data_IF_144014087437
#
_entry.id   IF_144014087437
#
_cell.length_a   1.000
_cell.length_b   1.000
_cell.length_c   1.000
_cell.angle_alpha   90.00
_cell.angle_beta   90.00
_cell.angle_gamma   90.00
#
_symmetry.space_group_name_H-M   'P 1'
#
loop_
_entity.id
_entity.type
_entity.pdbx_description
1 polymer ?
#
# COMPACT_ATOMS: atom_id res chain seq x y z
N UNK A 1 1.95 -15.03 53.18
CA UNK A 1 1.18 -13.96 52.46
C UNK A 1 0.43 -14.21 50.64
N UNK A 2 -0.19 -14.04 50.36
CA UNK A 2 -0.77 -12.86 49.81
C UNK A 2 -0.38 -12.72 48.23
N UNK A 3 -1.18 -13.34 47.38
CA UNK A 3 -2.69 -13.04 47.03
C UNK A 3 -2.89 -13.46 45.20
N UNK A 4 -4.10 -13.06 45.35
CA UNK A 4 -4.86 -11.88 43.90
C UNK A 4 -4.47 -13.03 42.60
N UNK A 5 -6.27 -13.95 42.34
CA UNK A 5 -7.23 -13.45 41.32
C UNK A 5 -6.66 -13.47 39.80
N UNK A 6 -7.13 -13.69 38.13
CA UNK A 6 -8.12 -14.11 38.42
C UNK A 6 -8.76 -14.90 37.12
N UNK A 7 -9.44 -15.85 36.75
CA UNK A 7 -10.45 -16.07 35.66
C UNK A 7 -10.08 -15.53 34.44
N UNK A 8 -9.96 -16.57 33.04
CA UNK A 8 -10.44 -15.94 31.79
C UNK A 8 -10.48 -17.45 31.09
N UNK A 9 -11.53 -18.08 30.91
CA UNK A 9 -12.39 -18.96 29.35
C UNK A 9 -11.52 -19.54 28.76
N UNK A 10 -10.94 -20.96 29.33
CA UNK A 10 -11.22 -21.48 27.67
C UNK A 10 -12.15 -21.29 26.25
N UNK A 11 -10.83 -21.56 25.43
CA UNK A 11 -11.47 -22.23 23.99
C UNK A 11 -10.34 -23.11 23.76
N UNK A 12 -10.92 -23.97 23.44
CA UNK A 12 -10.01 -25.24 23.26
C UNK A 12 -9.55 -25.77 21.69
N UNK A 13 -8.34 -26.37 21.67
CA UNK A 13 -8.25 -26.96 19.68
C UNK A 13 -7.49 -28.45 20.58
N UNK A 14 -8.06 -29.28 20.58
CA UNK A 14 -7.59 -30.51 20.62
C UNK A 14 -7.05 -30.85 19.55
N UNK A 15 -5.73 -31.34 19.97
CA UNK A 15 -4.92 -32.49 18.90
C UNK A 15 -4.90 -33.52 19.47
N UNK A 16 -5.32 -34.62 19.23
CA UNK A 16 -5.04 -35.55 19.56
C UNK A 16 -4.23 -36.43 18.70
N UNK A 17 -3.32 -36.89 18.98
CA UNK A 17 -2.22 -38.48 18.57
C UNK A 17 -1.60 -38.80 19.58
N UNK A 18 -2.20 -40.20 20.36
CA UNK A 18 -1.12 -41.16 20.98
C UNK A 18 -0.19 -42.11 20.15
N UNK A 19 0.72 -42.04 20.13
CA UNK A 19 1.64 -43.25 20.05
C UNK A 19 3.24 -43.21 21.07
N UNK A 20 2.82 -44.10 21.62
CA UNK A 20 4.26 -44.29 22.58
C UNK A 20 5.61 -44.72 22.06
N UNK A 21 6.16 -44.54 23.13
CA UNK A 21 7.70 -45.11 23.11
C UNK A 21 8.97 -44.54 22.99
N UNK A 22 9.94 -44.13 23.75
CA UNK A 22 10.50 -43.04 24.24
C UNK A 22 12.33 -42.77 24.00
N UNK A 23 12.44 -41.75 23.53
CA UNK A 23 13.42 -41.37 23.40
C UNK A 23 13.93 -39.65 23.55
N UNK A 24 14.92 -39.51 24.25
CA UNK A 24 15.55 -37.95 24.25
C UNK A 24 15.14 -36.95 23.84
N UNK A 25 14.92 -35.84 24.49
CA UNK A 25 14.77 -34.30 24.71
C UNK A 25 13.81 -33.97 24.10
N UNK A 26 12.65 -33.32 24.53
CA UNK A 26 12.02 -31.96 23.68
C UNK A 26 12.19 -31.62 22.93
N UNK A 27 12.43 -31.80 21.32
CA UNK A 27 12.38 -30.95 20.33
C UNK A 27 11.97 -29.57 20.83
N UNK A 28 13.07 -28.21 20.51
CA UNK A 28 12.98 -26.78 21.31
C UNK A 28 11.22 -26.47 20.36
N UNK A 29 10.64 -25.99 21.30
CA UNK A 29 9.21 -25.43 20.93
C UNK A 29 9.42 -24.83 19.17
N UNK A 30 8.55 -25.24 18.10
CA UNK A 30 8.98 -24.36 16.71
C UNK A 30 8.69 -23.29 17.06
N UNK A 31 10.09 -22.48 16.84
CA UNK A 31 10.37 -20.92 16.54
C UNK A 31 8.74 -20.63 16.65
N UNK A 32 8.39 -19.27 17.71
CA UNK A 32 7.48 -18.61 17.91
C UNK A 32 8.02 -17.42 17.01
N UNK A 33 7.45 -17.44 15.56
CA UNK A 33 7.95 -16.31 14.64
C UNK A 33 7.42 -15.23 15.44
N UNK A 34 8.09 -14.33 16.53
CA UNK A 34 8.03 -13.00 16.40
C UNK A 34 8.08 -12.21 14.97
N UNK A 35 6.66 -12.02 14.54
CA UNK A 35 6.16 -11.32 13.44
C UNK A 35 7.15 -9.71 13.10
N UNK A 36 8.15 -9.39 13.97
CA UNK A 36 8.53 -8.81 13.97
C UNK A 36 10.70 -8.73 13.65
N UNK A 37 10.36 -10.02 12.75
CA UNK A 37 12.04 -10.25 12.82
C UNK A 37 12.21 -10.38 11.13
N UNK A 38 11.30 -9.70 10.48
CA UNK A 38 11.45 -9.11 9.37
C UNK A 38 11.92 -7.90 8.43
N UNK A 39 11.97 -6.94 9.78
CA UNK A 39 12.80 -5.36 9.47
C UNK A 39 11.94 -4.96 9.29
N UNK A 40 12.17 -3.81 8.82
CA UNK A 40 10.97 -2.47 9.22
C UNK A 40 10.25 -2.38 8.06
N UNK A 41 8.83 -1.88 7.95
CA UNK A 41 8.09 -2.09 6.92
C UNK A 41 8.44 -0.96 5.87
N UNK A 42 8.34 -0.92 4.75
CA UNK A 42 8.95 -0.17 3.49
C UNK A 42 8.42 1.22 4.14
N UNK A 43 9.61 2.08 3.56
CA UNK A 43 9.31 3.93 4.01
C UNK A 43 7.97 4.02 3.06
N UNK A 44 7.45 5.84 2.64
CA UNK A 44 6.25 6.03 2.49
C UNK A 44 6.64 6.08 0.76
N UNK A 45 6.28 6.02 -0.21
CA UNK A 45 6.34 6.07 -1.57
C UNK A 45 6.82 7.26 -1.77
N UNK A 46 7.76 8.11 -2.35
CA UNK A 46 7.77 9.43 -3.19
C UNK A 46 7.12 9.39 -4.14
N UNK A 47 6.13 10.25 -4.54
CA UNK A 47 5.53 9.86 -5.63
C UNK A 47 5.55 11.66 -6.34
N UNK A 48 6.43 11.21 -7.60
CA UNK A 48 6.70 12.58 -8.52
C UNK A 48 5.75 12.24 -9.73
N UNK A 49 4.92 13.15 -10.18
CA UNK A 49 4.05 13.33 -11.28
C UNK A 49 4.55 14.46 -11.84
N UNK A 50 5.27 13.84 -13.17
CA UNK A 50 6.48 15.20 -14.09
C UNK A 50 5.40 15.64 -14.91
N UNK A 51 4.04 15.38 -15.36
CA UNK A 51 3.18 15.86 -15.97
C UNK A 51 2.33 17.14 -14.99
N UNK A 52 2.60 16.78 -13.42
CA UNK A 52 1.63 17.58 -12.61
C UNK A 52 2.18 17.74 -11.72
N UNK A 53 3.60 19.02 -11.63
CA UNK A 53 4.89 18.88 -10.66
C UNK A 53 3.61 19.49 -9.49
N UNK A 54 2.44 20.24 -10.14
CA UNK A 54 1.60 21.32 -8.81
C UNK A 54 0.42 20.79 -8.47
N UNK A 55 0.26 20.15 -7.65
CA UNK A 55 -1.09 19.14 -7.04
C UNK A 55 -2.28 20.36 -6.83
N UNK A 56 -1.86 21.72 -6.83
CA UNK A 56 -2.98 22.60 -6.37
C UNK A 56 -3.07 23.36 -8.05
N UNK A 57 -2.68 22.94 -8.93
CA UNK A 57 -3.14 23.30 -10.50
C UNK A 57 -3.52 22.72 -11.23
N UNK A 58 -4.45 23.39 -12.05
CA UNK A 58 -5.23 22.52 -12.92
C UNK A 58 -4.66 22.22 -14.30
N UNK A 59 -4.73 21.08 -14.87
CA UNK A 59 -3.69 20.49 -16.01
C UNK A 59 -4.70 20.31 -16.88
N UNK A 60 -4.59 20.75 -18.32
CA UNK A 60 -5.30 20.61 -19.42
C UNK A 60 -4.65 19.32 -20.11
N UNK A 61 -3.70 18.49 -19.70
CA UNK A 61 -2.85 17.27 -20.34
C UNK A 61 -4.34 15.95 -19.43
N UNK A 62 -4.61 15.60 -20.12
CA UNK A 62 -5.36 13.86 -19.73
C UNK A 62 -4.39 12.94 -19.71
N UNK A 63 -3.22 12.82 -19.81
CA UNK A 63 -1.94 12.19 -19.63
C UNK A 63 -0.92 12.41 -17.91
N UNK A 64 -0.87 11.16 -17.12
CA UNK A 64 -0.19 11.72 -15.64
C UNK A 64 0.57 10.81 -15.84
N UNK A 65 2.05 11.07 -16.09
CA UNK A 65 2.95 10.09 -15.83
C UNK A 65 3.44 10.30 -14.12
N UNK A 66 3.13 9.16 -13.25
CA UNK A 66 3.94 8.50 -11.93
C UNK A 66 5.04 8.25 -12.29
N UNK A 67 6.62 8.30 -11.77
CA UNK A 67 7.48 8.19 -11.10
C UNK A 67 7.31 7.60 -9.64
N UNK A 68 8.08 7.17 -8.80
CA UNK A 68 8.71 6.91 -7.49
C UNK A 68 9.69 5.91 -7.42
N UNK A 69 10.42 6.45 -6.43
CA UNK A 69 11.94 5.80 -6.09
C UNK A 69 11.46 4.32 -5.27
N UNK A 70 11.94 3.13 -6.15
CA UNK A 70 11.87 1.77 -5.73
C UNK A 70 13.30 1.69 -4.49
N UNK A 71 12.77 1.38 -3.43
CA UNK A 71 13.87 0.79 -2.34
C UNK A 71 14.26 -0.48 -3.01
N UNK A 72 15.26 -0.90 -2.60
CA UNK A 72 15.91 -2.03 -2.88
C UNK A 72 15.06 -3.57 -1.77
N UNK A 73 14.44 -3.03 -1.04
CA UNK A 73 14.02 -3.76 0.24
C UNK A 73 12.79 -4.05 -0.89
N UNK A 74 11.66 -3.83 -1.39
CA UNK A 74 10.68 -3.50 -1.94
C UNK A 74 10.40 -4.79 -2.91
N UNK A 75 9.57 -5.77 -2.89
CA UNK A 75 9.60 -6.69 -3.84
C UNK A 75 8.61 -6.69 -4.99
N UNK A 76 7.09 -6.17 -4.41
CA UNK A 76 6.21 -5.61 -4.70
C UNK A 76 5.35 -4.19 -4.40
N UNK A 77 4.56 -3.66 -5.43
CA UNK A 77 3.94 -2.67 -5.24
C UNK A 77 2.81 -2.58 -5.66
N UNK A 78 1.49 -1.73 -4.93
CA UNK A 78 -0.04 -1.95 -5.48
C UNK A 78 -0.36 -0.19 -5.48
N UNK A 79 -0.51 -0.60 -6.73
CA UNK A 79 -1.30 0.79 -7.32
C UNK A 79 -2.80 1.35 -7.54
N UNK A 80 -3.46 2.35 -7.81
CA UNK A 80 -4.84 2.20 -8.06
C UNK A 80 -4.65 3.94 -7.96
N UNK A 81 -6.30 4.39 -8.93
CA UNK A 81 -6.10 5.70 -9.38
C UNK A 81 -7.61 6.28 -9.37
N UNK A 82 -7.93 6.53 -8.63
CA UNK A 82 -9.48 6.48 -8.43
C UNK A 82 -9.62 8.64 -8.14
N UNK A 83 -10.97 8.72 -7.94
CA UNK A 83 -11.23 10.15 -7.17
C UNK A 83 -11.64 10.49 -5.68
N UNK A 84 -10.96 9.26 -4.99
CA UNK A 84 -11.56 9.38 -3.56
C UNK A 84 -10.07 9.41 -3.01
N UNK A 85 -10.04 10.29 -1.84
CA UNK A 85 -8.17 10.50 -1.34
C UNK A 85 -8.01 9.16 -0.56
N UNK A 86 -8.86 8.40 -0.23
CA UNK A 86 -8.69 7.07 1.02
C UNK A 86 -8.92 5.83 0.69
N UNK A 87 -8.59 5.83 -0.82
CA UNK A 87 -9.40 4.70 -1.66
C UNK A 87 -8.21 3.36 -1.20
N UNK A 88 -8.02 2.53 -0.86
CA UNK A 88 -6.62 1.52 -0.46
C UNK A 88 -6.60 0.75 -1.83
N UNK A 89 -5.30 0.30 -2.24
CA UNK A 89 -5.42 0.45 -3.89
C UNK A 89 -5.44 -1.40 -3.58
N UNK A 90 -6.15 -1.50 -4.56
CA UNK A 90 -6.18 -3.06 -5.56
C UNK A 90 -5.40 -4.09 -6.59
N UNK A 91 -4.62 -2.57 -7.50
CA UNK A 91 -3.79 -3.45 -8.18
C UNK A 91 -2.58 -3.90 -8.37
N UNK A 92 -1.96 -5.20 -7.69
CA UNK A 92 -0.96 -5.33 -7.50
C UNK A 92 0.27 -5.60 -8.80
N UNK A 93 1.25 -5.67 -8.49
CA UNK A 93 2.62 -5.16 -9.97
C UNK A 93 4.03 -6.41 -8.78
N UNK A 94 4.06 -7.43 -9.76
CA UNK A 94 5.57 -8.01 -8.96
C UNK A 94 5.86 -8.64 -10.58
N UNK A 95 7.48 -8.43 -10.61
CA UNK A 95 8.18 -7.96 -10.00
C UNK A 95 7.14 -6.03 -9.50
N UNK A 96 8.16 -5.38 -8.66
CA UNK A 96 7.59 -3.90 -8.26
C UNK A 96 7.74 -2.95 -9.55
N UNK A 97 7.29 -2.02 -9.68
CA UNK A 97 7.65 -1.10 -10.97
C UNK A 97 7.98 -0.01 -10.29
N UNK A 98 8.49 1.13 -10.73
CA UNK A 98 8.86 1.99 -10.12
C UNK A 98 8.34 3.65 -11.12
N UNK A 99 7.97 3.35 -12.22
CA UNK A 99 6.81 4.37 -13.27
C UNK A 99 5.54 3.49 -13.62
N UNK A 100 4.46 4.60 -13.63
CA UNK A 100 3.21 4.01 -14.08
C UNK A 100 3.03 5.65 -14.98
N UNK A 101 2.43 5.29 -15.91
CA UNK A 101 1.65 6.10 -17.14
C UNK A 101 0.11 5.99 -17.46
N UNK A 102 -0.83 6.41 -16.86
CA UNK A 102 -2.29 6.54 -17.65
C UNK A 102 -2.42 7.98 -18.55
N UNK A 103 -2.92 7.32 -19.69
CA UNK A 103 -3.25 7.64 -20.44
C UNK A 103 -4.85 7.84 -20.47
N UNK A 104 -5.74 9.30 -21.02
CA UNK A 104 -6.89 8.87 -20.98
C UNK A 104 -7.67 9.75 -20.04
N UNK A 105 -7.38 10.16 -19.02
CA UNK A 105 -7.81 10.86 -17.53
C UNK A 105 -8.78 11.42 -18.11
N UNK A 106 -10.11 11.24 -16.69
CA UNK A 106 -11.35 11.87 -16.95
C UNK A 106 -10.95 13.21 -16.12
N UNK A 107 -11.87 14.61 -16.48
CA UNK A 107 -11.39 15.52 -15.99
C UNK A 107 -11.92 15.50 -14.48
N UNK A 108 -11.42 16.63 -13.73
CA UNK A 108 -11.48 16.91 -12.01
C UNK A 108 -10.49 16.27 -11.06
N UNK A 109 -10.68 15.84 -10.09
CA UNK A 109 -9.82 15.59 -8.88
C UNK A 109 -9.60 14.69 -9.26
N UNK A 110 -8.09 13.99 -9.05
CA UNK A 110 -7.86 12.23 -9.05
C UNK A 110 -6.87 12.03 -7.91
N UNK A 111 -6.72 11.22 -7.29
CA UNK A 111 -5.69 10.50 -6.67
C UNK A 111 -5.47 9.22 -6.80
N UNK A 112 -3.72 9.35 -7.11
CA UNK A 112 -3.06 7.98 -7.42
C UNK A 112 -2.79 7.59 -5.89
N UNK A 113 -2.80 6.48 -5.72
CA UNK A 113 -2.49 5.43 -4.58
C UNK A 113 -1.55 4.49 -5.04
N UNK A 114 -0.52 4.22 -3.67
CA UNK A 114 0.61 3.82 -3.92
C UNK A 114 0.84 3.24 -2.94
N UNK A 115 1.55 1.69 -2.95
CA UNK A 115 1.77 0.90 -1.17
C UNK A 115 2.90 0.21 -1.74
N UNK A 116 4.24 0.14 -1.06
CA UNK A 116 4.87 -0.98 -1.21
C UNK A 116 5.09 -2.19 0.43
N UNK A 117 5.10 -2.61 -0.63
CA UNK A 117 5.16 -4.51 0.10
C UNK A 117 6.70 -5.12 -0.03
N UNK A 118 7.59 -5.46 1.09
CA UNK A 118 8.51 -6.23 1.19
C UNK A 118 8.24 -7.60 2.30
N UNK A 119 9.49 -8.00 3.17
CA UNK A 119 9.22 -9.24 3.32
C UNK A 119 8.71 -8.87 4.85
N UNK A 120 8.66 -7.99 4.98
CA UNK A 120 7.62 -7.95 6.54
C UNK A 120 6.35 -7.46 6.41
N UNK A 121 5.92 -7.17 5.24
CA UNK A 121 4.51 -6.80 4.14
C UNK A 121 3.99 -5.47 4.21
N UNK A 122 2.99 -5.45 3.99
CA UNK A 122 2.82 -4.07 3.33
C UNK A 122 3.02 -2.91 4.49
N UNK A 123 3.40 -1.92 3.41
CA UNK A 123 3.89 -0.48 4.46
C UNK A 123 2.74 0.46 4.46
N UNK A 124 3.07 1.81 4.77
CA UNK A 124 2.17 3.11 4.37
C UNK A 124 1.27 2.87 2.81
N UNK A 125 0.36 3.36 2.60
CA UNK A 125 -0.17 3.65 1.32
C UNK A 125 -0.05 5.21 1.00
N UNK A 126 0.64 5.61 0.24
CA UNK A 126 1.22 6.86 -0.26
C UNK A 126 -0.42 7.58 -1.31
N UNK A 127 -0.92 9.13 -1.27
CA UNK A 127 -1.37 9.77 -2.07
C UNK A 127 -0.88 10.91 -2.41
N UNK A 128 -0.98 10.50 -4.31
CA UNK A 128 -0.59 12.22 -4.79
C UNK A 128 -2.05 12.44 -5.44
N UNK A 129 -2.25 13.93 -5.20
CA UNK A 129 -3.94 14.23 -5.78
C UNK A 129 -3.02 14.86 -7.14
N UNK A 130 -3.47 14.57 -8.11
CA UNK A 130 -3.45 15.87 -9.70
C UNK A 130 -4.51 15.93 -9.82
N UNK A 131 -5.11 17.44 -10.37
CA UNK A 131 -6.43 18.05 -10.89
C UNK A 131 -6.23 18.08 -12.86
N UNK A 132 -7.40 17.31 -13.27
CA UNK A 132 -7.08 17.72 -14.71
C UNK A 132 -8.63 18.35 -15.00
N UNK A 133 -7.92 19.53 -15.90
CA UNK A 133 -9.02 19.98 -16.70
C UNK A 133 -8.85 20.29 -18.00
N UNK A 134 -10.27 19.18 -18.27
CA UNK A 134 -10.32 19.12 -20.00
C UNK A 134 -10.88 20.22 -20.58
N UNK A 135 -11.74 21.18 -20.14
CA UNK A 135 -12.51 22.21 -19.91
C UNK A 135 -12.21 23.42 -20.42
N UNK A 136 -11.63 23.44 -22.34
CA UNK A 136 -10.95 24.78 -22.48
C UNK A 136 -12.23 26.01 -22.03
N UNK A 137 -11.35 27.11 -21.87
CA UNK A 137 -12.07 27.98 -21.37
C UNK A 137 -12.81 28.14 -22.35
N UNK A 138 -14.77 28.59 -22.05
CA UNK A 138 -15.63 29.36 -23.53
C UNK A 138 -14.89 30.32 -24.16
N UNK A 139 -15.00 30.13 -25.36
CA UNK A 139 -14.05 31.09 -26.30
C UNK A 139 -14.94 32.29 -26.09
N UNK A 140 -14.68 33.63 -26.01
CA UNK A 140 -15.47 34.37 -25.73
C UNK A 140 -15.42 34.93 -26.99
N UNK A 141 -16.90 34.76 -27.56
CA UNK A 141 -17.32 35.42 -29.11
C UNK A 141 -17.53 36.94 -28.44
N UNK A 142 -16.71 37.60 -29.14
CA UNK A 142 -16.53 38.78 -29.29
C UNK A 142 -17.19 39.29 -30.32
N UNK A 143 -19.02 39.04 -30.21
CA UNK A 143 -19.38 39.33 -31.67
C UNK A 143 -19.19 41.09 -31.09
N UNK A 144 -18.27 41.65 -32.64
CA UNK A 144 -19.10 42.83 -33.54
C UNK A 144 -18.64 43.10 -34.20
#
# INVERSE_FOLDING_TARGET
>A
GKGTDILSTKSIATYTVAASAPDTTPPPPPATTNPSALGPKPELPDITASSHPDENLYYNVPKARFLWELPYDVLVVRMDLDKSDKTDPKTNYDPAINEKEYDQLTDGVMYFHLKYQNDAGWGPTAHKKIMIDRTPPPEFLHGI
#
